data_IF_351571711194
#
_entry.id   IF_351571711194
#
_cell.length_a   1.000
_cell.length_b   1.000
_cell.length_c   1.000
_cell.angle_alpha   90.00
_cell.angle_beta   90.00
_cell.angle_gamma   90.00
#
_symmetry.space_group_name_H-M   'P 1'
#
loop_
_entity.id
_entity.type
_entity.pdbx_description
1 polymer ?
#
# COMPACT_ATOMS: atom_id res chain seq x y z
N UNK A 1 -7.92 19.53 -10.06
CA UNK A 1 -6.23 19.42 -9.10
C UNK A 1 -6.20 20.02 -8.25
N UNK A 2 -5.79 19.14 -6.96
CA UNK A 2 -5.84 19.75 -5.54
C UNK A 2 -4.29 21.14 -6.23
N UNK A 3 -4.20 21.64 -5.34
CA UNK A 3 -3.66 23.07 -4.76
C UNK A 3 -2.10 22.53 -4.71
N UNK A 4 -1.59 21.56 -3.60
CA UNK A 4 -0.65 20.61 -3.49
C UNK A 4 -0.18 20.01 -4.29
N UNK A 5 -0.68 19.30 -4.99
CA UNK A 5 -0.40 18.23 -5.89
C UNK A 5 -0.05 19.17 -7.35
N UNK A 6 -0.32 20.69 -7.69
CA UNK A 6 0.03 21.14 -8.86
C UNK A 6 1.89 21.52 -8.48
N UNK A 7 2.02 21.71 -7.40
CA UNK A 7 3.39 21.54 -7.32
C UNK A 7 4.38 20.12 -7.72
N UNK A 8 3.85 19.23 -7.54
CA UNK A 8 4.20 18.15 -8.54
C UNK A 8 4.80 18.50 -10.11
N UNK A 9 3.89 19.16 -10.81
CA UNK A 9 4.05 19.89 -11.77
C UNK A 9 5.08 20.58 -12.01
N UNK A 10 5.34 21.71 -11.18
CA UNK A 10 6.35 22.77 -10.81
C UNK A 10 7.79 22.05 -10.49
N UNK A 11 7.85 20.85 -10.07
CA UNK A 11 8.87 20.12 -9.89
C UNK A 11 8.99 19.83 -11.32
N UNK A 12 8.06 19.41 -12.12
CA UNK A 12 8.14 18.42 -13.18
C UNK A 12 9.20 19.78 -14.35
N UNK A 13 8.65 21.10 -14.41
CA UNK A 13 9.26 22.09 -14.76
C UNK A 13 10.55 22.69 -14.31
N UNK A 14 10.97 22.24 -13.45
CA UNK A 14 12.31 22.30 -12.39
C UNK A 14 13.11 21.18 -13.47
N UNK A 15 12.76 20.48 -12.84
CA UNK A 15 13.74 18.85 -13.83
C UNK A 15 13.71 18.72 -15.30
N UNK A 16 12.52 19.72 -15.66
CA UNK A 16 12.65 19.59 -17.65
C UNK A 16 13.93 20.06 -17.74
N UNK A 17 14.94 20.91 -17.19
CA UNK A 17 16.03 21.43 -17.65
C UNK A 17 17.54 20.96 -17.25
N UNK A 18 17.28 19.77 -17.00
CA UNK A 18 18.33 18.87 -16.28
C UNK A 18 18.59 18.05 -17.52
N UNK A 19 19.26 18.11 -18.14
CA UNK A 19 19.80 17.05 -19.32
C UNK A 19 19.89 15.30 -18.73
N UNK A 20 20.16 15.05 -17.54
CA UNK A 20 19.98 13.17 -17.03
C UNK A 20 18.66 12.95 -16.76
N UNK A 21 17.55 14.23 -16.74
CA UNK A 21 16.01 13.86 -16.43
C UNK A 21 15.29 13.66 -17.55
N UNK A 22 14.93 12.28 -18.09
CA UNK A 22 14.05 11.84 -19.04
C UNK A 22 12.24 11.95 -19.10
N UNK A 23 11.60 11.91 -17.46
CA UNK A 23 10.09 11.63 -17.24
C UNK A 23 10.29 11.75 -15.63
N UNK A 24 9.16 12.42 -15.58
CA UNK A 24 8.71 12.55 -14.22
C UNK A 24 7.26 12.40 -14.20
N UNK A 25 6.74 11.32 -13.30
CA UNK A 25 5.47 10.22 -13.13
C UNK A 25 5.17 10.43 -11.82
N UNK A 26 3.68 11.00 -11.40
CA UNK A 26 3.12 11.01 -10.26
C UNK A 26 3.01 9.83 -10.12
N UNK A 27 2.60 8.95 -8.79
CA UNK A 27 2.33 7.67 -8.40
C UNK A 27 1.18 7.74 -7.52
N UNK A 28 0.57 6.57 -6.78
CA UNK A 28 -0.49 7.04 -5.86
C UNK A 28 -1.49 7.42 -5.93
N UNK A 29 -2.29 8.37 -4.88
CA UNK A 29 -2.47 9.46 -5.24
C UNK A 29 -2.29 10.54 -5.93
N UNK A 30 -1.46 10.86 -6.40
CA UNK A 30 -0.43 11.91 -7.30
C UNK A 30 -0.84 11.27 -8.85
N UNK A 31 -1.20 10.03 -8.77
CA UNK A 31 -1.44 9.31 -9.97
C UNK A 31 -2.51 9.89 -10.69
N UNK A 32 -2.83 9.15 -11.84
CA UNK A 32 -4.28 9.31 -12.21
C UNK A 32 -5.51 9.86 -11.97
N UNK A 33 -5.81 9.12 -10.43
CA UNK A 33 -6.84 9.40 -9.99
C UNK A 33 -6.80 10.48 -8.69
N UNK A 34 -6.83 11.22 -9.35
CA UNK A 34 -6.09 12.89 -8.46
C UNK A 34 -7.50 12.89 -7.97
N UNK A 35 -8.52 12.54 -7.77
CA UNK A 35 -9.70 12.89 -7.00
C UNK A 35 -9.60 12.06 -5.40
N UNK A 36 -8.59 11.12 -5.05
CA UNK A 36 -8.19 10.79 -4.28
C UNK A 36 -7.11 11.43 -3.39
N UNK A 37 -6.36 12.41 -4.02
CA UNK A 37 -5.57 13.66 -3.70
C UNK A 37 -5.99 14.67 -2.40
N UNK A 38 -5.92 14.85 -1.43
CA UNK A 38 -6.66 15.53 -0.19
C UNK A 38 -5.53 16.03 0.47
N UNK A 39 -5.59 17.15 1.51
CA UNK A 39 -4.65 17.49 2.53
C UNK A 39 -3.64 17.22 3.02
N UNK A 40 -4.45 15.58 3.22
CA UNK A 40 -3.38 14.51 3.81
C UNK A 40 -3.07 13.30 3.10
N UNK A 41 -2.83 13.86 1.99
CA UNK A 41 -1.54 13.44 0.82
C UNK A 41 -0.32 13.36 1.16
N UNK A 42 0.60 12.56 1.30
CA UNK A 42 2.21 12.72 0.46
C UNK A 42 2.05 12.74 -1.18
N UNK A 43 3.00 13.63 -1.68
CA UNK A 43 3.39 13.57 -3.20
C UNK A 43 4.68 11.98 -3.15
N UNK A 44 3.74 11.24 -4.02
CA UNK A 44 4.56 10.04 -4.29
C UNK A 44 4.80 10.40 -5.81
N UNK A 45 6.21 9.89 -5.95
CA UNK A 45 6.53 10.20 -7.82
C UNK A 45 7.62 9.42 -7.89
N UNK A 46 7.96 8.85 -9.47
CA UNK A 46 9.31 9.05 -9.85
C UNK A 46 9.92 9.54 -10.78
N UNK A 47 11.16 9.51 -10.81
CA UNK A 47 12.09 10.91 -11.96
C UNK A 47 12.54 9.60 -12.54
N UNK A 48 12.60 9.54 -14.31
CA UNK A 48 13.14 8.66 -14.73
C UNK A 48 14.35 9.34 -15.18
N UNK A 49 15.30 9.08 -15.37
CA UNK A 49 17.07 9.54 -15.78
C UNK A 49 17.30 8.76 -17.02
N UNK A 50 18.16 9.37 -18.04
CA UNK A 50 18.56 9.33 -18.82
C UNK A 50 20.17 7.87 -18.54
N UNK A 51 20.89 7.92 -17.79
CA UNK A 51 21.43 6.81 -17.47
C UNK A 51 21.88 6.84 -15.60
N UNK A 52 22.44 5.82 -14.89
CA UNK A 52 22.90 5.79 -13.28
C UNK A 52 23.66 6.81 -12.65
N UNK A 53 24.49 7.70 -13.55
CA UNK A 53 25.23 8.76 -13.16
C UNK A 53 24.26 9.95 -12.74
N UNK A 54 22.93 10.10 -13.34
CA UNK A 54 22.17 11.13 -13.17
C UNK A 54 21.05 10.55 -12.17
N UNK A 55 20.78 9.24 -11.77
CA UNK A 55 20.46 8.73 -10.88
C UNK A 55 21.05 8.80 -9.46
N UNK A 56 21.91 8.29 -9.30
CA UNK A 56 22.84 8.53 -8.14
C UNK A 56 22.71 9.95 -8.04
N UNK A 57 23.06 11.10 -8.71
CA UNK A 57 22.81 12.28 -8.13
C UNK A 57 21.38 12.61 -7.52
N UNK A 58 21.00 12.56 -8.27
CA UNK A 58 19.03 12.73 -7.73
C UNK A 58 19.13 11.84 -6.24
N UNK A 59 19.61 10.73 -6.05
CA UNK A 59 18.98 10.12 -5.06
C UNK A 59 20.37 10.53 -3.78
N UNK A 60 21.61 10.69 -4.52
CA UNK A 60 22.62 11.80 -3.11
C UNK A 60 22.33 13.05 -2.88
N UNK A 61 21.67 13.80 -3.49
CA UNK A 61 21.23 15.22 -3.12
C UNK A 61 19.62 15.56 -3.07
N UNK A 62 19.36 16.23 -2.31
CA UNK A 62 17.89 16.72 -1.63
C UNK A 62 17.66 17.83 -2.43
N UNK A 63 18.99 18.61 -3.24
CA UNK A 63 18.46 20.22 -3.46
C UNK A 63 17.31 20.63 -4.78
N UNK A 64 17.48 19.64 -5.72
CA UNK A 64 16.28 19.36 -6.65
C UNK A 64 14.97 19.77 -6.32
N UNK A 65 14.44 19.01 -5.10
CA UNK A 65 13.07 19.14 -4.09
C UNK A 65 12.92 20.88 -4.28
N UNK A 66 13.83 21.61 -4.15
CA UNK A 66 13.34 22.84 -4.40
C UNK A 66 12.47 23.27 -5.12
N UNK A 67 12.20 22.95 -6.34
CA UNK A 67 11.50 23.12 -7.56
C UNK A 67 9.74 22.47 -6.86
N UNK A 68 9.68 22.00 -5.67
CA UNK A 68 8.60 22.08 -5.13
C UNK A 68 7.60 23.20 -4.38
N UNK A 69 9.07 24.25 -4.20
CA UNK A 69 8.98 25.90 -3.43
C UNK A 69 8.90 25.96 -2.04
N UNK A 70 10.00 25.02 -1.63
CA UNK A 70 10.89 24.93 -0.10
C UNK A 70 12.05 24.30 0.02
N UNK A 71 12.73 24.30 0.78
CA UNK A 71 13.59 23.30 1.29
C UNK A 71 13.59 22.38 2.22
N UNK A 72 13.81 21.58 2.28
CA UNK A 72 13.86 20.04 2.82
C UNK A 72 14.54 20.09 4.33
N UNK A 73 13.43 19.96 4.94
CA UNK A 73 13.94 19.93 6.55
C UNK A 73 14.46 18.85 7.33
N UNK A 74 13.55 18.01 6.41
CA UNK A 74 14.07 16.30 6.84
C UNK A 74 14.29 15.22 5.64
N UNK A 75 15.24 14.70 5.56
CA UNK A 75 15.32 13.23 4.58
C UNK A 75 15.91 12.13 4.95
N UNK A 76 15.40 10.95 4.30
CA UNK A 76 16.89 9.52 4.81
C UNK A 76 15.98 8.95 3.30
N UNK A 77 17.54 8.22 2.94
CA UNK A 77 17.75 6.92 1.94
C UNK A 77 16.57 6.04 2.45
N UNK A 78 15.31 5.94 1.75
CA UNK A 78 14.46 4.29 2.36
C UNK A 78 14.81 3.30 1.66
N UNK A 79 15.43 3.34 0.27
CA UNK A 79 15.31 2.86 -0.81
C UNK A 79 16.45 2.43 -1.63
N UNK A 80 17.49 1.65 -2.29
CA UNK A 80 18.73 1.59 -2.97
C UNK A 80 18.04 3.12 -4.39
N UNK A 81 16.65 2.97 -4.84
CA UNK A 81 16.15 3.96 -5.68
C UNK A 81 15.81 5.66 -5.19
N UNK A 82 15.56 5.29 -3.98
CA UNK A 82 14.66 6.73 -3.36
C UNK A 82 15.03 6.70 -2.17
N UNK A 83 14.20 8.26 -1.85
CA UNK A 83 14.33 8.96 -0.20
C UNK A 83 12.92 8.88 0.05
N UNK A 84 12.80 9.40 1.29
CA UNK A 84 11.43 10.32 1.71
C UNK A 84 12.12 11.84 2.16
N UNK A 85 10.92 12.71 2.11
CA UNK A 85 11.70 13.65 2.31
C UNK A 85 10.41 14.66 3.08
N UNK A 86 10.49 15.72 4.05
CA UNK A 86 9.86 16.70 4.74
C UNK A 86 9.75 18.20 4.15
N UNK A 87 9.20 18.66 3.77
CA UNK A 87 9.02 20.14 3.32
C UNK A 87 8.24 21.31 4.61
N UNK A 88 9.42 22.50 4.77
CA UNK A 88 8.78 22.76 6.61
C UNK A 88 7.35 23.58 6.43
N UNK A 89 6.85 23.11 5.40
CA UNK A 89 5.02 23.28 5.68
C UNK A 89 4.48 22.13 5.65
N UNK A 90 5.01 20.83 6.05
CA UNK A 90 4.30 19.82 6.32
C UNK A 90 4.43 18.66 5.04
N UNK A 91 4.11 19.48 3.82
CA UNK A 91 4.40 18.58 2.36
C UNK A 91 5.21 17.65 2.72
N UNK A 92 4.94 15.92 2.78
CA UNK A 92 5.71 14.66 3.01
C UNK A 92 5.37 14.31 1.41
N UNK A 93 7.02 14.07 1.47
CA UNK A 93 7.11 13.55 -0.48
C UNK A 93 7.88 12.10 -0.35
N UNK A 94 7.75 11.41 -1.13
CA UNK A 94 8.27 9.94 -1.10
C UNK A 94 8.67 10.26 -2.81
N UNK A 95 9.92 9.52 -3.41
CA UNK A 95 10.46 9.47 -4.71
C UNK A 95 11.08 8.12 -5.07
N UNK A 96 11.36 7.90 -5.75
CA UNK A 96 12.28 6.83 -6.44
C UNK A 96 12.91 7.90 -7.69
N UNK A 97 14.07 7.60 -7.97
CA UNK A 97 14.64 8.01 -9.14
C UNK A 97 14.98 6.37 -10.18
N UNK A 98 14.73 5.96 -10.86
CA UNK A 98 14.87 4.95 -12.20
C UNK A 98 15.59 5.45 -13.51
N UNK A 99 16.44 4.39 -13.96
CA UNK A 99 17.07 4.74 -15.25
C UNK A 99 15.76 4.31 -15.95
N UNK A 100 16.18 4.91 -17.48
CA UNK A 100 14.91 3.80 -18.62
C UNK A 100 15.29 2.65 -18.40
N UNK A 101 15.77 1.65 -18.15
CA UNK A 101 15.63 0.15 -18.43
C UNK A 101 15.31 -0.07 -17.28
N UNK A 102 15.11 0.47 -15.65
CA UNK A 102 14.62 -0.11 -14.47
C UNK A 102 13.34 0.21 -13.96
N UNK A 103 12.75 0.97 -14.96
CA UNK A 103 11.56 1.26 -14.84
C UNK A 103 10.18 0.32 -15.24
N UNK A 104 10.30 -0.47 -16.18
CA UNK A 104 9.69 -1.63 -17.11
C UNK A 104 9.81 -2.63 -15.61
N UNK A 105 10.76 -3.10 -14.77
CA UNK A 105 11.05 -4.13 -14.15
C UNK A 105 9.95 -3.76 -12.82
N UNK A 106 9.36 -2.87 -12.58
CA UNK A 106 9.01 -2.40 -11.47
C UNK A 106 7.39 -2.27 -11.70
N UNK A 107 6.87 -2.69 -10.81
CA UNK A 107 5.18 -2.87 -10.39
C UNK A 107 4.77 -1.97 -10.24
N UNK A 108 3.81 -1.24 -10.55
CA UNK A 108 3.35 0.36 -10.71
C UNK A 108 2.13 0.45 -11.36
N UNK A 109 1.01 1.10 -10.76
CA UNK A 109 -0.04 1.34 -12.00
C UNK A 109 -0.87 2.69 -11.23
N UNK A 110 -1.85 3.02 -12.66
CA UNK A 110 -2.61 4.49 -12.45
C UNK A 110 -1.02 5.79 -12.14
N UNK A 111 -0.21 5.73 -12.79
CA UNK A 111 1.02 6.65 -13.04
C UNK A 111 0.46 7.67 -13.65
N UNK A 112 0.43 9.00 -13.29
CA UNK A 112 0.09 10.12 -14.37
C UNK A 112 1.64 10.84 -14.75
N UNK A 113 1.71 10.51 -15.86
CA UNK A 113 2.87 11.12 -16.67
C UNK A 113 2.95 12.94 -16.57
N UNK A 114 3.34 13.61 -15.45
CA UNK A 114 3.80 14.89 -15.56
C UNK A 114 4.44 15.47 -16.68
N UNK A 115 5.52 15.35 -16.65
CA UNK A 115 5.86 15.83 -17.77
C UNK A 115 6.90 14.44 -18.32
N UNK A 116 7.45 14.88 -19.79
CA UNK A 116 8.32 13.62 -20.45
C UNK A 116 9.10 14.36 -21.54
N UNK A 117 10.25 14.08 -21.40
CA UNK A 117 10.96 14.12 -22.82
C UNK A 117 10.63 14.07 -23.98
N UNK A 118 10.79 15.04 -24.96
CA UNK A 118 10.45 14.66 -26.77
C UNK A 118 11.41 13.25 -27.17
N UNK A 119 10.60 12.70 -27.47
CA UNK A 119 10.99 11.02 -28.38
C UNK A 119 11.30 10.09 -26.90
N UNK A 120 11.03 10.53 -25.62
CA UNK A 120 11.05 9.51 -24.46
C UNK A 120 9.93 8.53 -25.03
N UNK A 121 9.64 7.35 -25.12
CA UNK A 121 8.77 6.74 -25.17
C UNK A 121 7.70 6.64 -23.82
N UNK A 122 6.12 6.18 -23.92
CA UNK A 122 5.49 6.39 -22.53
C UNK A 122 5.96 5.55 -21.64
N UNK A 123 6.17 5.57 -20.56
CA UNK A 123 6.23 4.63 -19.59
C UNK A 123 4.98 3.75 -19.55
N UNK A 124 5.91 2.02 -19.90
CA UNK A 124 5.03 0.91 -20.35
C UNK A 124 4.30 0.80 -18.20
N UNK A 125 3.41 0.39 -17.60
CA UNK A 125 3.34 0.46 -16.14
C UNK A 125 2.76 -1.20 -16.03
N UNK A 126 3.70 -1.97 -15.14
CA UNK A 126 3.74 -3.06 -15.12
C UNK A 126 2.39 -3.84 -14.13
N UNK A 127 1.66 -4.36 -14.70
CA UNK A 127 0.35 -5.21 -13.78
C UNK A 127 1.30 -5.75 -12.79
N UNK A 128 1.02 -5.89 -11.59
CA UNK A 128 1.13 -7.03 -10.44
C UNK A 128 0.75 -8.51 -11.33
N UNK A 129 1.44 -9.58 -11.25
CA UNK A 129 1.14 -10.89 -11.70
C UNK A 129 1.02 -11.35 -10.47
N UNK A 130 -0.19 -11.42 -9.87
CA UNK A 130 -0.34 -12.57 -8.13
C UNK A 130 0.87 -13.64 -8.37
N UNK A 131 1.64 -13.82 -7.53
CA UNK A 131 2.46 -15.32 -7.63
C UNK A 131 1.74 -16.25 -6.71
N UNK A 132 0.61 -15.93 -5.93
CA UNK A 132 0.20 -16.89 -4.90
C UNK A 132 -1.22 -17.08 -5.55
N UNK A 133 -2.00 -18.05 -5.18
CA UNK A 133 -3.78 -18.33 -5.65
C UNK A 133 -3.96 -17.31 -4.89
N UNK A 134 -5.10 -16.13 -5.34
CA UNK A 134 -5.87 -15.20 -5.41
C UNK A 134 -7.30 -16.11 -4.96
N UNK A 135 -7.15 -17.12 -4.18
CA UNK A 135 -9.12 -17.68 -4.34
C UNK A 135 -9.50 -17.68 -2.96
N UNK A 136 -10.51 -17.73 -2.91
CA UNK A 136 -11.14 -17.80 -1.52
C UNK A 136 -10.80 -18.99 -0.71
N UNK A 137 -10.70 -20.48 -0.91
CA UNK A 137 -9.80 -21.07 -0.28
C UNK A 137 -8.78 -21.03 0.46
N UNK A 138 -7.75 -20.54 -0.93
CA UNK A 138 -6.45 -19.83 0.25
C UNK A 138 -6.74 -18.90 0.99
N UNK A 139 -7.41 -17.30 0.56
CA UNK A 139 -7.11 -16.87 1.56
C UNK A 139 -7.75 -17.77 3.19
N UNK A 140 -9.26 -18.30 3.33
CA UNK A 140 -9.66 -18.75 4.63
C UNK A 140 -8.57 -19.72 5.03
N UNK A 141 -7.69 -19.91 4.45
CA UNK A 141 -6.96 -21.69 5.01
C UNK A 141 -5.29 -21.11 5.61
N UNK A 142 -4.99 -19.53 4.80
CA UNK A 142 -3.60 -18.78 5.57
C UNK A 142 -4.97 -18.02 6.43
N UNK A 143 -6.08 -17.35 6.70
CA UNK A 143 -6.16 -17.09 7.93
C UNK A 143 -6.03 -18.04 8.81
N UNK A 144 -6.80 -19.05 8.73
CA UNK A 144 -7.02 -19.99 10.04
C UNK A 144 -5.59 -20.28 10.74
N UNK A 145 -4.73 -20.30 9.85
CA UNK A 145 -3.23 -20.80 9.63
C UNK A 145 -2.91 -19.63 10.56
N UNK A 146 -2.75 -18.67 10.34
CA UNK A 146 -2.42 -17.51 11.09
C UNK A 146 -2.92 -17.29 12.25
N UNK A 147 -4.32 -17.86 12.50
CA UNK A 147 -5.16 -18.16 13.69
C UNK A 147 -4.46 -18.87 15.36
N UNK A 148 -4.18 -20.19 14.17
CA UNK A 148 -3.25 -21.57 14.42
C UNK A 148 -1.94 -21.10 15.46
N UNK A 149 -1.43 -20.30 14.06
CA UNK A 149 0.35 -19.99 14.90
C UNK A 149 -0.08 -18.97 16.03
N UNK A 150 -0.87 -18.00 15.78
CA UNK A 150 -0.83 -16.76 16.73
C UNK A 150 -1.46 -17.10 17.89
N UNK A 151 -2.74 -18.02 17.72
CA UNK A 151 -2.93 -18.50 19.68
C UNK A 151 -2.19 -19.25 20.27
N UNK A 152 -1.06 -20.03 19.42
CA UNK A 152 0.05 -21.02 19.81
C UNK A 152 1.33 -20.31 20.67
N UNK A 153 1.80 -18.68 19.87
CA UNK A 153 2.12 -17.63 20.27
C UNK A 153 1.67 -17.02 21.58
N UNK A 154 0.51 -16.57 21.77
CA UNK A 154 -0.22 -16.35 22.91
C UNK A 154 -0.20 -17.21 24.04
N UNK A 155 -0.08 -18.65 23.84
CA UNK A 155 -0.29 -19.33 24.62
C UNK A 155 0.95 -19.52 25.31
N UNK A 156 2.20 -19.11 24.57
CA UNK A 156 3.61 -19.05 25.03
C UNK A 156 3.92 -17.57 25.73
N UNK A 157 3.22 -16.80 25.98
CA UNK A 157 3.32 -15.45 26.64
C UNK A 157 3.70 -14.11 25.28
N UNK A 158 3.92 -14.39 24.28
CA UNK A 158 4.52 -14.15 22.87
C UNK A 158 3.88 -13.32 22.06
N UNK A 159 2.81 -12.19 23.42
CA UNK A 159 1.45 -11.23 22.86
C UNK A 159 1.79 -10.41 21.60
N UNK A 160 3.05 -10.11 21.56
CA UNK A 160 3.58 -9.06 19.90
C UNK A 160 3.05 -9.92 18.94
N UNK A 161 3.33 -10.57 18.85
CA UNK A 161 3.75 -11.82 17.57
C UNK A 161 2.38 -12.26 17.72
N UNK A 162 1.77 -12.85 19.04
CA UNK A 162 0.42 -13.10 18.52
C UNK A 162 -0.40 -12.17 17.77
N UNK A 163 -0.53 -10.97 18.23
CA UNK A 163 -1.32 -10.38 18.32
C UNK A 163 -1.14 -9.57 16.40
N UNK A 164 0.30 -9.80 15.93
CA UNK A 164 0.50 -9.52 14.57
C UNK A 164 -0.50 -10.85 13.73
N UNK A 165 0.03 -11.61 14.27
CA UNK A 165 -0.63 -13.17 13.34
C UNK A 165 -2.01 -13.60 13.36
N UNK A 166 -2.96 -12.73 14.26
CA UNK A 166 -4.20 -12.45 14.86
C UNK A 166 -5.12 -11.20 14.17
N UNK A 167 -4.21 -10.08 14.79
CA UNK A 167 -5.05 -9.35 13.75
C UNK A 167 -4.57 -8.65 12.98
N UNK A 168 -3.22 -8.94 12.17
CA UNK A 168 -2.57 -8.25 10.83
C UNK A 168 -2.86 -9.06 9.31
N UNK A 169 -1.83 -10.29 10.12
CA UNK A 169 -1.56 -11.13 8.90
C UNK A 169 -3.53 -11.72 8.48
N UNK A 170 -4.09 -12.50 9.31
CA UNK A 170 -5.35 -13.12 9.76
C UNK A 170 -6.47 -12.50 8.65
N UNK A 171 -6.53 -10.36 9.43
CA UNK A 171 -7.18 -10.01 8.87
C UNK A 171 -6.91 -9.44 7.45
N UNK A 172 -5.76 -9.47 7.09
CA UNK A 172 -5.61 -9.29 5.54
C UNK A 172 -6.04 -10.28 4.52
N UNK A 173 -6.00 -11.44 5.21
CA UNK A 173 -6.56 -12.43 4.58
C UNK A 173 -8.30 -12.74 4.19
N UNK A 174 -8.76 -12.12 5.47
CA UNK A 174 -10.16 -11.80 5.45
C UNK A 174 -10.79 -10.77 4.79
N UNK A 175 -9.98 -9.39 4.38
CA UNK A 175 -9.95 -8.55 3.31
C UNK A 175 -10.23 -8.96 1.83
N UNK A 176 -8.95 -10.11 1.60
CA UNK A 176 -8.91 -10.71 0.84
C UNK A 176 -10.30 -12.09 0.22
N UNK A 177 -10.99 -12.53 1.18
CA UNK A 177 -11.97 -12.80 1.09
C UNK A 177 -12.99 -12.32 1.02
N UNK A 178 -13.53 -11.20 1.77
CA UNK A 178 -14.92 -10.27 1.28
C UNK A 178 -14.31 -9.49 -0.35
N UNK A 179 -12.94 -9.28 -0.57
CA UNK A 179 -12.78 -9.03 -2.19
C UNK A 179 -13.19 -9.58 -3.25
N UNK A 180 -13.04 -11.00 -2.96
CA UNK A 180 -13.54 -12.18 -3.80
C UNK A 180 -14.98 -12.69 -3.66
N UNK A 181 -15.41 -12.49 -2.46
CA UNK A 181 -16.82 -12.85 -2.73
C UNK A 181 -17.15 -11.34 -2.06
N UNK A 182 -17.98 -10.51 -3.11
CA UNK A 182 -18.96 -9.13 -3.12
C UNK A 182 -20.05 -9.41 -2.26
N UNK A 183 -20.65 -8.80 -1.18
CA UNK A 183 -21.84 -8.90 -0.78
C UNK A 183 -22.61 -8.42 -1.52
N UNK A 184 -23.91 -9.04 -1.95
CA UNK A 184 -25.07 -7.77 -3.03
C UNK A 184 -25.39 -6.76 -2.61
N UNK A 185 -25.49 -7.18 -0.97
CA UNK A 185 -26.54 -6.35 0.02
C UNK A 185 -25.82 -5.05 0.41
N UNK A 186 -24.40 -5.28 0.14
CA UNK A 186 -23.04 -4.22 0.37
C UNK A 186 -22.69 -3.35 -0.96
N UNK A 187 -22.45 -1.52 -0.83
CA UNK A 187 -21.74 -1.27 -1.23
C UNK A 187 -20.08 -2.21 -2.05
N UNK A 188 -20.13 -2.03 -3.42
CA UNK A 188 -18.90 -2.65 -3.94
C UNK A 188 -17.84 -1.77 -3.49
N UNK A 189 -16.34 -2.07 -3.58
CA UNK A 189 -15.02 -1.38 -3.06
C UNK A 189 -15.19 0.02 -4.21
N UNK A 190 -14.92 1.03 -3.69
CA UNK A 190 -14.89 2.43 -4.12
C UNK A 190 -13.26 2.69 -4.29
N UNK A 191 -12.81 3.06 -5.29
CA UNK A 191 -11.54 2.88 -6.17
C UNK A 191 -10.71 1.81 -5.59
N UNK A 192 -10.86 0.43 -5.45
CA UNK A 192 -10.07 -0.39 -5.06
C UNK A 192 -8.53 -0.53 -5.12
N UNK A 193 -7.88 -0.50 -4.19
CA UNK A 193 -6.23 -0.36 -4.45
C UNK A 193 -5.51 -1.38 -4.63
N UNK A 194 -5.40 -2.19 -5.41
CA UNK A 194 -4.95 -3.17 -6.21
C UNK A 194 -3.02 -4.07 -5.17
N UNK A 195 -2.98 -2.47 -4.80
CA UNK A 195 -1.72 -3.35 -3.58
C UNK A 195 -1.95 -3.10 -2.36
N UNK A 196 -3.14 -2.30 -1.57
CA UNK A 196 -3.58 -2.10 -0.06
C UNK A 196 -4.97 -2.88 -0.15
N UNK A 197 -5.19 -3.23 0.70
CA UNK A 197 -6.68 -3.45 0.78
C UNK A 197 -7.41 -3.04 1.43
N UNK A 198 -6.77 -2.69 2.64
CA UNK A 198 -7.12 -2.08 4.00
C UNK A 198 -7.76 -0.40 3.50
N UNK A 199 -7.62 -0.02 2.37
CA UNK A 199 -7.60 1.44 1.87
C UNK A 199 -9.29 1.49 1.81
N UNK A 200 -9.69 2.52 2.45
CA UNK A 200 -10.95 3.04 2.38
C UNK A 200 -12.22 2.02 2.62
N UNK A 201 -11.89 1.09 3.79
CA UNK A 201 -12.53 -0.08 3.71
C UNK A 201 -14.01 0.40 4.83
N UNK A 202 -14.27 1.63 5.69
CA UNK A 202 -15.18 2.08 6.08
C UNK A 202 -16.15 2.94 5.18
N UNK A 203 -15.79 3.68 4.24
CA UNK A 203 -16.65 4.14 3.33
C UNK A 203 -17.00 3.25 2.19
N UNK A 204 -16.21 2.28 1.58
CA UNK A 204 -16.56 0.98 1.24
C UNK A 204 -17.34 -0.23 1.22
N UNK A 205 -17.12 -0.75 2.64
CA UNK A 205 -18.14 -1.72 3.29
C UNK A 205 -18.64 -1.60 4.14
N UNK A 206 -18.80 -0.91 4.84
CA UNK A 206 -19.22 -0.20 6.24
C UNK A 206 -19.60 -1.12 7.54
N UNK A 207 -20.20 -2.68 7.21
CA UNK A 207 -20.69 -3.41 7.83
C UNK A 207 -19.26 -4.32 7.99
N UNK A 208 -18.37 -4.66 6.98
CA UNK A 208 -17.36 -5.53 6.90
C UNK A 208 -16.41 -4.35 7.76
N UNK A 209 -16.46 -3.02 8.20
CA UNK A 209 -15.61 -2.22 8.89
C UNK A 209 -15.87 -2.50 10.12
N UNK A 210 -17.18 -2.95 10.50
CA UNK A 210 -17.56 -3.22 12.26
C UNK A 210 -17.25 -4.52 12.42
N UNK A 211 -17.05 -5.44 11.67
CA UNK A 211 -16.39 -6.42 11.43
C UNK A 211 -15.26 -6.93 12.09
N UNK A 212 -14.21 -6.09 10.96
CA UNK A 212 -12.90 -5.95 11.24
C UNK A 212 -12.46 -4.85 12.41
N UNK A 213 -13.33 -4.05 13.05
CA UNK A 213 -13.26 -3.46 14.81
C UNK A 213 -12.65 -4.56 15.75
N UNK A 214 -13.84 -5.98 15.31
CA UNK A 214 -14.17 -6.73 16.28
C UNK A 214 -12.69 -7.39 16.20
N UNK A 215 -11.78 -7.58 15.38
CA UNK A 215 -10.69 -8.58 15.06
C UNK A 215 -9.34 -7.30 15.24
N UNK A 216 -9.73 -6.65 15.78
CA UNK A 216 -8.24 -5.40 15.45
C UNK A 216 -8.56 -4.96 17.02
N UNK A 217 -9.07 -5.27 17.81
CA UNK A 217 -9.16 -5.06 19.13
C UNK A 217 -7.40 -4.40 19.95
N UNK A 218 -6.21 -5.04 19.62
CA UNK A 218 -5.26 -4.34 20.09
C UNK A 218 -4.75 -5.31 20.69
N UNK A 219 -3.40 -4.54 21.57
CA UNK A 219 -2.90 -5.87 22.01
C UNK A 219 -3.12 -6.68 23.09
N UNK A 220 -4.39 -6.15 24.09
CA UNK A 220 -5.12 -6.66 25.09
C UNK A 220 -5.65 -7.87 25.15
N UNK A 221 -6.36 -7.34 23.47
CA UNK A 221 -7.29 -8.24 23.37
C UNK A 221 -7.14 -9.52 22.38
N UNK A 222 -6.14 -10.32 22.17
CA UNK A 222 -6.00 -11.06 20.88
C UNK A 222 -6.30 -12.84 20.85
N UNK A 223 -7.07 -12.77 21.81
CA UNK A 223 -8.21 -14.25 22.10
C UNK A 223 -9.48 -13.47 21.31
N UNK A 224 -10.19 -12.50 22.33
CA UNK A 224 -11.42 -12.61 21.44
C UNK A 224 -11.30 -11.72 19.76
N UNK A 225 -10.18 -11.06 19.60
CA UNK A 225 -9.70 -10.64 17.84
C UNK A 225 -9.86 -12.41 17.32
N UNK A 226 -9.48 -13.10 17.77
CA UNK A 226 -8.98 -14.68 17.21
C UNK A 226 -10.49 -14.95 17.48
N UNK A 227 -11.45 -15.06 18.15
CA UNK A 227 -12.80 -15.51 18.05
C UNK A 227 -13.56 -15.14 17.27
N UNK A 228 -13.26 -13.86 17.11
CA UNK A 228 -14.07 -12.51 16.10
C UNK A 228 -13.66 -12.88 14.64
N UNK A 229 -12.46 -13.64 14.21
CA UNK A 229 -12.00 -13.76 13.15
C UNK A 229 -12.36 -15.13 12.66
N UNK A 230 -12.26 -15.71 13.51
CA UNK A 230 -13.24 -17.26 13.40
C UNK A 230 -14.35 -17.15 13.32
N UNK A 231 -15.00 -16.50 14.20
CA UNK A 231 -16.74 -16.08 13.78
C UNK A 231 -16.99 -16.18 12.19
N UNK A 232 -16.40 -14.73 11.83
CA UNK A 232 -16.31 -14.41 10.39
C UNK A 232 -15.90 -15.53 9.59
N UNK A 233 -14.80 -16.25 9.63
CA UNK A 233 -14.80 -16.71 8.56
C UNK A 233 -15.94 -18.24 8.27
N UNK A 234 -16.21 -18.52 9.36
CA UNK A 234 -17.67 -19.95 9.39
C UNK A 234 -18.60 -19.14 8.79
N UNK A 235 -18.58 -17.73 8.89
CA UNK A 235 -20.31 -17.59 8.38
C UNK A 235 -19.82 -17.16 7.00
N UNK A 236 -18.28 -17.01 6.50
CA UNK A 236 -18.27 -16.65 4.60
C UNK A 236 -17.30 -17.08 3.92
N UNK A 237 -16.86 -18.30 4.64
CA UNK A 237 -15.52 -18.71 3.79
C UNK A 237 -15.85 -20.03 3.92
N UNK A 238 -16.48 -21.07 4.24
CA UNK A 238 -16.73 -22.40 4.29
C UNK A 238 -15.64 -23.31 5.00
N UNK A 239 -15.17 -22.89 5.52
CA UNK A 239 -13.63 -23.35 6.13
C UNK A 239 -13.52 -24.84 6.48
N UNK A 240 -12.37 -25.48 6.61
CA UNK A 240 -11.97 -26.83 7.04
C UNK A 240 -12.48 -27.28 8.42
N UNK A 241 -13.96 -28.10 8.64
CA UNK A 241 -13.93 -28.09 10.26
C UNK A 241 -12.59 -28.90 11.16
N UNK A 242 -11.49 -29.41 11.01
CA UNK A 242 -10.92 -29.64 11.60
C UNK A 242 -10.28 -28.20 11.85
N UNK A 243 -9.74 -27.60 10.87
CA UNK A 243 -9.12 -26.00 11.54
C UNK A 243 -9.64 -25.09 12.42
N UNK A 244 -11.24 -25.31 12.22
CA UNK A 244 -12.01 -24.84 13.25
C UNK A 244 -11.74 -25.23 14.30
N UNK A 245 -11.97 -26.45 14.34
CA UNK A 245 -12.21 -27.52 15.93
C UNK A 245 -10.49 -26.97 16.34
N UNK A 246 -9.57 -27.15 15.56
CA UNK A 246 -8.15 -26.67 16.54
C UNK A 246 -8.17 -25.40 16.54
N UNK A 247 -8.36 -24.23 16.27
CA UNK A 247 -8.86 -22.68 16.65
C UNK A 247 -9.55 -22.92 17.81
N UNK A 248 -10.96 -23.32 17.57
CA UNK A 248 -11.78 -23.26 19.11
C UNK A 248 -11.37 -23.42 20.53
N UNK A 249 -9.96 -24.75 20.26
CA UNK A 249 -9.70 -25.47 21.13
C UNK A 249 -8.47 -24.72 21.65
N UNK A 250 -7.77 -24.16 21.27
CA UNK A 250 -7.09 -22.70 21.70
C UNK A 250 -7.61 -22.06 22.36
N UNK A 251 -8.27 -21.05 22.16
CA UNK A 251 -9.68 -19.97 22.79
C UNK A 251 -10.20 -20.38 23.60
N UNK A 252 -9.91 -22.06 24.18
CA UNK A 252 -10.69 -22.94 25.51
C UNK A 252 -9.84 -22.29 26.78
#
# INVERSE_FOLDING_TARGET
>A
MHPTLLRLDRLAEHLAHDDGVVAVLGVGSAGTETERFDDHSDIDFFVVTADEAAQDRLIAGVGWLEGFGGEVVWSYVNSRHGRKALLPDGLFLEYAVFTADELPTMSYAGARVVWRRDGYPAPEQARNIPTAADTVAFHVDEALGNLIVGLHRDLRGERLTAMRFVQVFAVDHVLAVARLQPDPDEPGWVLPDPFEGTRRLEESRPALARSVARMTQGYGRTLESAAAVLDWLVAHGDPDPAAVNAVRGLLA
#
